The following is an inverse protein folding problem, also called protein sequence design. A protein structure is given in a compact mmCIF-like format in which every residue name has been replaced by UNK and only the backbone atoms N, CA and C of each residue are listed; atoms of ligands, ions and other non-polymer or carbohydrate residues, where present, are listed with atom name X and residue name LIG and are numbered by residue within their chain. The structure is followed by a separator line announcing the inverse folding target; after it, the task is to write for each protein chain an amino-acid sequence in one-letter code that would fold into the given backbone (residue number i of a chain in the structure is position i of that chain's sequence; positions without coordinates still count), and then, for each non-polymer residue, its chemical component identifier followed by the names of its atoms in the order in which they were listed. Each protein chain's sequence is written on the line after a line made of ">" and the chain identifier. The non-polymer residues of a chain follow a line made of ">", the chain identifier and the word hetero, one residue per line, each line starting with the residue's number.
data_IF_591908345135
#
_entry.id   IF_591908345135
#
_cell.length_a   1.000
_cell.length_b   1.000
_cell.length_c   1.000
_cell.angle_alpha   90.00
_cell.angle_beta   90.00
_cell.angle_gamma   90.00
#
_symmetry.space_group_name_H-M   'P 1'
#
loop_
_entity.id
_entity.type
_entity.pdbx_description
1 polymer ?
#
# COMPACT_ATOMS: atom_id res chain seq x y z
N UNK A 1 48.97 -63.72 -32.12
CA UNK A 1 47.50 -63.71 -32.07
C UNK A 1 47.05 -62.36 -31.41
N UNK A 2 46.90 -61.24 -31.97
CA UNK A 2 46.65 -59.92 -31.64
C UNK A 2 45.44 -59.87 -31.55
N UNK A 3 44.55 -59.46 -30.36
CA UNK A 3 43.10 -59.19 -30.23
C UNK A 3 43.52 -57.54 -30.68
N UNK A 4 42.98 -56.59 -31.10
CA UNK A 4 43.07 -55.34 -31.35
C UNK A 4 41.05 -55.06 -30.52
N UNK A 5 41.03 -54.61 -29.59
CA UNK A 5 39.69 -54.01 -29.11
C UNK A 5 39.68 -52.66 -29.48
N UNK A 6 37.98 -52.46 -30.33
CA UNK A 6 37.87 -51.18 -31.21
C UNK A 6 37.06 -50.33 -29.72
N UNK A 7 37.70 -49.77 -29.18
CA UNK A 7 36.50 -48.84 -27.79
C UNK A 7 35.44 -47.87 -29.16
N UNK A 8 34.65 -47.86 -28.90
CA UNK A 8 33.63 -46.74 -29.70
C UNK A 8 33.34 -45.72 -28.97
N UNK A 9 33.82 -44.61 -28.94
CA UNK A 9 33.42 -43.55 -28.29
C UNK A 9 32.14 -42.98 -28.18
N UNK A 10 30.92 -43.01 -28.21
CA UNK A 10 29.61 -42.25 -28.21
C UNK A 10 29.75 -40.93 -27.52
N UNK A 11 29.84 -39.84 -28.49
CA UNK A 11 30.16 -38.47 -28.16
C UNK A 11 28.31 -38.43 -28.15
N UNK A 12 27.72 -38.39 -26.98
CA UNK A 12 26.22 -37.32 -26.91
C UNK A 12 26.16 -36.14 -27.02
N UNK A 13 26.13 -35.66 -27.87
CA UNK A 13 25.42 -34.27 -28.12
C UNK A 13 24.20 -33.63 -27.30
N UNK A 14 24.67 -33.65 -25.99
CA UNK A 14 23.44 -32.77 -25.59
C UNK A 14 23.09 -31.36 -26.46
N UNK A 15 22.33 -31.09 -27.15
CA UNK A 15 21.83 -29.95 -27.75
C UNK A 15 20.74 -29.04 -26.62
N UNK A 16 21.23 -28.23 -26.13
CA UNK A 16 20.71 -26.85 -25.20
C UNK A 16 19.63 -26.59 -26.51
N UNK A 17 18.64 -26.83 -26.07
CA UNK A 17 17.59 -26.09 -26.70
C UNK A 17 17.80 -25.13 -26.21
N UNK A 18 17.98 -23.97 -27.01
CA UNK A 18 17.81 -22.26 -26.29
C UNK A 18 16.25 -22.70 -25.50
N UNK A 19 16.32 -21.98 -24.30
CA UNK A 19 14.45 -21.96 -24.02
C UNK A 19 14.30 -21.00 -24.83
N UNK A 20 12.89 -21.06 -25.10
CA UNK A 20 12.34 -19.78 -25.88
C UNK A 20 12.25 -18.99 -25.01
N UNK A 21 11.95 -17.34 -25.05
CA UNK A 21 11.81 -16.91 -24.32
C UNK A 21 10.45 -16.74 -23.64
N UNK A 22 10.99 -17.00 -22.55
CA UNK A 22 9.78 -16.94 -21.28
C UNK A 22 8.79 -16.01 -21.27
N UNK A 23 7.71 -15.89 -21.65
CA UNK A 23 6.66 -14.93 -21.67
C UNK A 23 6.59 -14.32 -21.00
N UNK A 24 6.30 -12.83 -20.24
CA UNK A 24 6.13 -11.98 -19.23
C UNK A 24 4.78 -12.51 -18.17
N UNK A 25 5.19 -12.54 -16.87
CA UNK A 25 3.95 -13.27 -16.39
C UNK A 25 2.81 -12.00 -16.47
N UNK A 26 1.60 -12.92 -16.62
CA UNK A 26 0.14 -12.17 -15.80
C UNK A 26 0.53 -11.61 -14.13
N UNK A 27 -0.37 -10.52 -14.15
CA UNK A 27 0.14 -9.66 -12.70
C UNK A 27 -1.68 -9.11 -12.69
N UNK A 28 -1.61 -10.12 -11.37
CA UNK A 28 -2.74 -9.58 -10.69
C UNK A 28 -2.57 -9.19 -9.44
N UNK A 29 -2.52 -7.45 -9.17
CA UNK A 29 -2.37 -6.60 -7.81
C UNK A 29 -3.92 -6.30 -7.29
N UNK A 30 -4.11 -6.86 -6.16
CA UNK A 30 -5.05 -6.63 -5.18
C UNK A 30 -4.88 -5.69 -4.31
N UNK A 31 -5.42 -4.47 -4.35
CA UNK A 31 -4.67 -3.26 -3.50
C UNK A 31 -6.31 -2.97 -2.48
N UNK A 32 -6.13 -2.90 -1.67
CA UNK A 32 -7.66 -2.49 -0.58
C UNK A 32 -7.27 -0.89 -0.15
N UNK A 33 -8.68 -0.86 0.51
CA UNK A 33 -8.32 0.59 0.90
C UNK A 33 -9.02 0.75 2.13
N UNK A 34 -7.81 1.31 2.99
CA UNK A 34 -8.20 1.74 4.91
C UNK A 34 -8.09 0.16 5.11
N UNK A 35 -7.82 -1.13 4.41
CA UNK A 35 -7.05 -2.08 5.30
C UNK A 35 -5.86 -2.75 6.06
N UNK A 36 -6.36 -2.56 7.20
CA UNK A 36 -5.16 -2.01 8.50
C UNK A 36 -4.16 -3.44 8.74
N UNK A 37 -3.30 -3.15 9.20
CA UNK A 37 -1.69 -4.37 9.02
C UNK A 37 -2.07 -5.82 9.80
N UNK A 38 -3.02 -5.20 10.79
CA UNK A 38 -3.68 -6.92 11.20
C UNK A 38 -5.16 -7.14 10.81
N UNK A 39 -5.88 -6.70 9.74
CA UNK A 39 -6.81 -6.86 9.66
C UNK A 39 -6.77 -8.27 8.79
N UNK A 40 -6.20 -8.72 8.70
CA UNK A 40 -5.81 -10.61 7.47
C UNK A 40 -5.77 -11.73 8.65
N UNK A 41 -6.06 -12.94 8.78
CA UNK A 41 -5.72 -13.90 9.20
C UNK A 41 -4.02 -14.30 9.11
N UNK A 42 -3.22 -14.13 8.16
CA UNK A 42 -2.09 -14.27 7.83
C UNK A 42 -0.95 -13.06 8.74
N UNK A 43 -1.48 -11.80 9.53
CA UNK A 43 -0.95 -10.85 10.10
C UNK A 43 -1.38 -11.03 11.13
N UNK A 44 -2.69 -11.76 11.38
CA UNK A 44 -3.06 -12.17 13.31
C UNK A 44 -4.12 -11.48 13.06
N UNK A 45 -5.11 -11.18 12.51
CA UNK A 45 -6.46 -10.97 13.03
C UNK A 45 -6.99 -12.32 14.03
N UNK A 46 -7.39 -11.93 14.93
CA UNK A 46 -8.45 -12.94 15.80
C UNK A 46 -9.99 -12.83 15.45
N UNK A 47 -10.35 -11.74 15.22
CA UNK A 47 -11.98 -11.99 14.27
C UNK A 47 -12.14 -11.90 13.03
N UNK A 48 -11.47 -11.15 12.10
CA UNK A 48 -11.70 -10.99 10.43
C UNK A 48 -11.23 -12.71 10.25
N UNK A 49 -12.06 -13.12 9.19
CA UNK A 49 -11.50 -14.43 8.27
C UNK A 49 -10.92 -13.99 7.19
N UNK A 50 -9.90 -14.73 6.74
CA UNK A 50 -9.76 -14.30 5.26
C UNK A 50 -8.51 -15.26 4.52
N UNK A 51 -9.58 -16.70 4.52
CA UNK A 51 -8.93 -17.94 4.22
C UNK A 51 -8.08 -18.41 2.80
N UNK A 52 -8.67 -17.24 2.11
CA UNK A 52 -8.63 -17.25 0.70
C UNK A 52 -6.80 -16.63 0.89
N UNK A 53 -7.11 -15.38 0.96
CA UNK A 53 -5.62 -14.56 1.29
C UNK A 53 -5.04 -15.55 1.99
N UNK A 54 -4.59 -15.86 3.33
CA UNK A 54 -4.03 -16.83 4.15
C UNK A 54 -3.60 -17.62 3.52
N UNK A 55 -4.17 -18.67 2.87
CA UNK A 55 -3.58 -19.75 1.26
C UNK A 55 -2.67 -18.96 0.49
N UNK A 56 -2.86 -17.68 0.00
CA UNK A 56 -2.04 -17.17 -1.05
C UNK A 56 -0.59 -16.77 -0.22
N UNK A 57 -0.71 -16.16 0.76
CA UNK A 57 0.21 -15.89 1.97
C UNK A 57 1.01 -17.14 2.28
N UNK A 58 0.51 -17.90 2.67
CA UNK A 58 1.31 -19.28 2.56
C UNK A 58 2.12 -20.16 1.83
N UNK A 59 1.72 -19.58 0.45
CA UNK A 59 2.57 -20.08 -0.47
C UNK A 59 3.37 -18.54 -1.52
N UNK A 60 3.39 -17.78 -1.18
CA UNK A 60 4.24 -16.57 -1.12
C UNK A 60 5.00 -15.75 -0.54
N UNK A 61 5.48 -14.82 -0.56
CA UNK A 61 6.50 -14.08 0.35
C UNK A 61 6.00 -13.14 1.21
N UNK A 62 5.45 -13.21 2.44
CA UNK A 62 4.92 -12.20 2.87
C UNK A 62 5.98 -11.29 3.97
N UNK A 63 6.09 -9.97 3.40
CA UNK A 63 6.72 -8.66 4.39
C UNK A 63 6.16 -8.21 5.60
N UNK A 64 6.90 -8.66 6.83
CA UNK A 64 5.97 -7.80 7.56
C UNK A 64 6.47 -6.54 7.90
N UNK A 65 7.47 -6.15 7.23
CA UNK A 65 7.71 -4.53 7.29
C UNK A 65 7.45 -3.73 5.97
N UNK A 66 6.45 -4.08 5.96
CA UNK A 66 6.03 -3.06 4.03
C UNK A 66 5.17 -2.02 4.49
N UNK A 67 5.51 -0.85 3.52
CA UNK A 67 4.68 0.36 4.21
C UNK A 67 4.13 0.87 2.91
N UNK A 68 2.65 1.58 2.94
CA UNK A 68 2.58 2.54 2.17
C UNK A 68 3.37 4.11 2.22
N UNK A 69 3.35 4.89 1.41
CA UNK A 69 4.45 6.19 1.19
C UNK A 69 3.46 7.10 1.63
N UNK A 70 2.34 7.23 2.07
CA UNK A 70 1.61 8.13 2.75
C UNK A 70 0.47 7.68 3.68
N UNK A 71 0.19 8.42 4.67
CA UNK A 71 -1.24 8.01 5.69
C UNK A 71 -2.25 8.05 5.18
N UNK A 72 -2.37 8.06 4.18
CA UNK A 72 -3.88 8.56 3.58
C UNK A 72 -4.00 8.11 1.59
N UNK A 73 -5.33 7.87 1.20
CA UNK A 73 -5.06 7.15 -0.09
C UNK A 73 -4.70 7.81 -0.94
N UNK A 74 -5.41 8.95 -1.63
CA UNK A 74 -4.94 9.77 -2.84
C UNK A 74 -3.51 9.93 -2.82
N UNK A 75 -2.75 10.27 -1.88
CA UNK A 75 -0.92 10.92 -2.01
C UNK A 75 -0.23 9.15 -2.04
N UNK A 76 -1.15 8.03 -1.64
CA UNK A 76 -0.04 7.04 -1.46
C UNK A 76 -0.50 6.42 -3.24
N UNK A 77 -1.54 6.43 -3.27
CA UNK A 77 -1.94 5.44 -4.89
C UNK A 77 -1.30 6.73 -5.97
N UNK A 78 -0.97 7.76 -5.66
CA UNK A 78 -0.25 8.80 -6.29
C UNK A 78 0.99 8.29 -6.04
N UNK A 79 2.22 7.55 -5.11
CA UNK A 79 3.11 7.13 -4.73
C UNK A 79 3.24 6.40 -5.73
N UNK A 80 2.30 5.09 -5.58
CA UNK A 80 1.99 3.54 -6.24
C UNK A 80 2.65 3.82 -7.37
N UNK A 81 1.46 4.71 -8.01
CA UNK A 81 1.60 4.97 -9.60
C UNK A 81 2.44 5.79 -10.55
N UNK A 82 3.07 6.49 -9.67
CA UNK A 82 4.32 7.07 -10.52
C UNK A 82 5.52 6.59 -10.10
N UNK A 83 5.85 5.45 -8.82
CA UNK A 83 7.41 5.53 -8.19
C UNK A 83 7.56 6.62 -7.87
N UNK A 84 7.09 7.40 -7.30
CA UNK A 84 7.31 9.02 -6.37
C UNK A 84 6.71 8.63 -5.46
N UNK A 85 7.92 9.87 -4.30
CA UNK A 85 7.50 10.24 -3.59
C UNK A 85 6.60 11.62 -3.44
N UNK A 86 5.86 11.96 -2.38
CA UNK A 86 4.82 12.80 -2.23
C UNK A 86 5.05 14.26 -2.57
N UNK A 87 6.29 14.86 -2.35
CA UNK A 87 6.89 16.23 -3.04
C UNK A 87 6.75 16.08 -4.87
N UNK A 88 7.41 15.18 -5.11
CA UNK A 88 7.44 14.86 -6.57
C UNK A 88 6.23 15.30 -7.25
N UNK A 89 5.33 14.71 -6.92
CA UNK A 89 3.57 14.69 -7.80
C UNK A 89 3.07 15.59 -6.97
N UNK A 90 3.11 16.45 -5.77
CA UNK A 90 2.84 17.54 -5.31
C UNK A 90 1.03 16.79 -4.65
N UNK A 91 1.00 15.82 -5.32
CA UNK A 91 -0.35 15.09 -3.97
C UNK A 91 -0.61 15.00 -2.51
N UNK A 92 -0.89 15.71 -1.78
CA UNK A 92 -0.64 15.62 -0.38
C UNK A 92 -1.65 15.40 0.73
N UNK A 93 -2.54 15.26 -0.28
CA UNK A 93 -4.31 14.82 0.87
C UNK A 93 -4.83 14.52 -0.08
N UNK A 94 -6.36 13.96 0.28
CA UNK A 94 -7.51 13.98 -0.33
C UNK A 94 -7.74 15.38 -0.57
N UNK A 95 -7.99 15.85 -1.99
CA UNK A 95 -8.17 17.04 -1.89
C UNK A 95 -7.20 18.22 -1.78
N UNK A 96 -7.47 19.15 -2.47
CA UNK A 96 -6.70 20.37 -1.89
C UNK A 96 -6.87 21.20 -0.47
N UNK A 97 -7.97 21.34 0.08
CA UNK A 97 -8.12 22.18 0.70
C UNK A 97 -7.59 21.79 1.85
N UNK A 98 -7.48 23.39 2.93
CA UNK A 98 -6.82 23.75 4.10
C UNK A 98 -7.52 22.94 4.98
N UNK A 99 -6.94 21.54 6.32
CA UNK A 99 -8.43 20.91 7.02
C UNK A 99 -7.83 21.53 8.28
N UNK A 100 -9.40 21.53 9.25
CA UNK A 100 -9.34 21.67 10.71
C UNK A 100 -9.84 23.71 10.52
N UNK A 101 -9.38 24.23 11.67
CA UNK A 101 -9.87 25.38 11.83
C UNK A 101 -8.72 26.09 11.65
N UNK A 102 -8.56 27.74 10.87
CA UNK A 102 -7.18 28.31 10.26
C UNK A 102 -6.51 28.67 11.66
N UNK A 103 -7.36 29.41 12.84
CA UNK A 103 -6.71 29.99 14.24
C UNK A 103 -6.43 28.73 14.71
N UNK A 104 -6.35 27.44 14.76
CA UNK A 104 -6.01 26.05 15.10
C UNK A 104 -4.18 26.05 14.81
N UNK A 105 -4.59 26.35 13.50
CA UNK A 105 -2.64 25.65 12.38
C UNK A 105 -1.85 26.49 12.89
N UNK A 106 -0.92 26.30 13.37
CA UNK A 106 0.39 27.44 13.49
C UNK A 106 0.94 27.89 11.97
N UNK A 107 0.90 26.57 11.65
CA UNK A 107 1.33 26.79 10.10
C UNK A 107 0.69 26.87 8.97
N UNK A 108 0.79 27.46 8.10
CA UNK A 108 0.21 27.87 6.57
C UNK A 108 -0.07 26.28 5.84
N UNK A 109 -1.56 26.30 5.21
CA UNK A 109 -1.78 25.35 4.31
C UNK A 109 -0.76 25.68 3.12
N UNK A 110 -0.11 24.18 2.75
CA UNK A 110 0.51 24.14 1.19
C UNK A 110 -0.33 23.47 0.35
N UNK A 111 -0.88 24.24 -0.64
CA UNK A 111 -1.56 23.88 -1.66
C UNK A 111 -0.90 22.53 -2.16
N UNK A 112 -1.69 21.38 -1.95
CA UNK A 112 -1.10 20.67 -3.31
C UNK A 112 -2.27 20.39 -4.44
N UNK A 113 -1.91 19.07 -5.32
CA UNK A 113 -2.93 18.83 -6.54
C UNK A 113 -3.73 17.60 -5.82
N UNK A 114 -5.12 17.63 -6.23
CA UNK A 114 -5.96 16.12 -6.21
C UNK A 114 -5.81 15.51 -7.64
N UNK A 115 -4.59 15.87 -8.96
CA UNK A 115 -4.40 14.93 -9.64
C UNK A 115 -3.15 14.99 -9.87
N UNK A 116 -3.11 13.39 -10.11
CA UNK A 116 -1.52 12.81 -10.83
C UNK A 116 -1.31 13.46 -12.36
N UNK A 117 -0.48 14.40 -12.18
CA UNK A 117 -0.26 15.46 -13.78
C UNK A 117 0.12 14.43 -14.52
N UNK A 118 -0.48 14.23 -15.69
CA UNK A 118 -0.40 14.03 -16.71
C UNK A 118 1.12 13.62 -17.87
N UNK A 119 1.88 14.01 -17.63
CA UNK A 119 3.23 14.45 -17.66
C UNK A 119 4.43 13.38 -16.71
N UNK A 120 3.73 12.81 -15.46
CA UNK A 120 4.38 11.54 -15.22
C UNK A 120 3.34 10.25 -15.63
N UNK A 121 4.41 9.97 -15.70
CA UNK A 121 4.19 8.51 -16.47
C UNK A 121 4.01 7.30 -15.51
N UNK A 122 2.93 6.57 -15.59
CA UNK A 122 2.66 5.84 -14.63
C UNK A 122 3.54 4.33 -14.79
N UNK A 123 3.14 3.53 -14.30
CA UNK A 123 3.90 2.05 -14.79
C UNK A 123 2.80 1.05 -15.27
N UNK A 124 1.73 1.33 -15.54
CA UNK A 124 0.65 0.54 -16.35
C UNK A 124 0.55 1.10 -17.82
N UNK A 125 1.20 2.82 -18.05
CA UNK A 125 1.66 2.98 -19.27
C UNK A 125 3.05 2.51 -19.43
N UNK A 126 3.75 2.07 -18.87
CA UNK A 126 5.06 1.18 -19.26
C UNK A 126 4.50 -0.38 -19.40
N UNK A 127 3.44 -1.05 -18.80
CA UNK A 127 3.16 -2.25 -19.41
C UNK A 127 2.59 -2.23 -21.01
N UNK A 128 1.29 -1.05 -20.77
CA UNK A 128 1.06 -1.02 -21.81
C UNK A 128 2.12 -0.71 -23.26
N UNK A 129 3.27 -0.31 -22.99
CA UNK A 129 3.79 0.08 -24.34
C UNK A 129 4.61 -1.59 -24.50
N UNK A 130 5.05 -2.25 -22.98
CA UNK A 130 5.74 -3.74 -23.06
C UNK A 130 4.79 -4.82 -23.76
N UNK A 131 3.12 -4.31 -24.91
CA UNK A 131 2.64 -5.35 -24.99
C UNK A 131 1.25 -6.01 -24.12
N UNK A 132 1.28 -5.41 -22.89
CA UNK A 132 0.01 -5.86 -21.41
C UNK A 132 -1.02 -5.44 -21.93
N UNK A 133 -1.88 -6.11 -22.10
CA UNK A 133 -3.75 -5.24 -21.63
C UNK A 133 -3.84 -5.10 -20.27
N UNK A 134 -3.82 -3.70 -19.87
CA UNK A 134 -4.09 -3.32 -18.42
C UNK A 134 -5.56 -2.96 -17.86
N UNK A 135 -5.86 -3.92 -17.00
CA UNK A 135 -7.41 -3.50 -16.33
C UNK A 135 -6.94 -3.13 -14.98
N UNK A 136 -8.09 -1.62 -15.04
CA UNK A 136 -8.17 -1.43 -13.34
C UNK A 136 -9.58 -1.09 -13.11
N UNK A 137 -9.89 -1.78 -11.47
CA UNK A 137 -11.18 -2.19 -10.92
C UNK A 137 -11.31 -1.60 -9.65
N UNK A 138 -11.88 -0.42 -9.35
CA UNK A 138 -12.32 0.03 -8.13
C UNK A 138 -12.07 1.58 -7.63
N UNK A 139 -11.16 1.88 -7.15
CA UNK A 139 -10.71 3.22 -6.54
C UNK A 139 -9.97 3.91 -7.22
N UNK A 140 -9.80 4.83 -8.12
CA UNK A 140 -8.69 5.86 -9.04
C UNK A 140 -8.33 6.79 -7.53
N UNK A 141 -8.86 7.77 -7.48
CA UNK A 141 -8.99 8.73 -6.78
C UNK A 141 -7.32 9.70 -7.03
N UNK A 142 -7.24 9.75 -8.10
CA UNK A 142 -6.45 10.28 -8.89
C UNK A 142 -6.72 11.47 -9.57
N UNK A 143 -7.88 11.45 -10.27
CA UNK A 143 -8.43 13.44 -11.12
C UNK A 143 -8.35 13.18 -12.24
N UNK A 144 -7.56 12.78 -12.61
CA UNK A 144 -7.31 12.17 -14.34
C UNK A 144 -8.24 10.60 -14.32
N UNK A 145 -8.59 10.53 -15.61
CA UNK A 145 -9.19 9.08 -15.85
C UNK A 145 -8.05 8.40 -15.85
N UNK A 146 -8.47 6.77 -15.63
CA UNK A 146 -7.24 5.76 -15.26
C UNK A 146 -6.95 5.36 -16.86
N UNK A 147 -7.81 5.77 -17.73
CA UNK A 147 -7.17 5.63 -19.31
C UNK A 147 -6.15 6.47 -19.85
N UNK A 148 -6.39 7.40 -19.61
CA UNK A 148 -5.29 8.51 -19.48
C UNK A 148 -3.93 8.33 -19.35
N UNK A 149 -4.00 7.36 -17.72
CA UNK A 149 -2.70 7.07 -17.70
C UNK A 149 -2.74 5.27 -17.50
N UNK A 150 -2.76 4.70 -18.55
CA UNK A 150 -2.34 3.38 -19.12
C UNK A 150 -3.14 2.35 -18.64
N UNK A 151 -4.57 2.41 -18.53
CA UNK A 151 -5.41 1.03 -18.77
C UNK A 151 -6.43 1.43 -19.64
N UNK A 152 -5.82 -0.17 -20.27
CA UNK A 152 -7.21 0.01 -21.69
C UNK A 152 -8.71 -0.20 -21.06
N UNK A 153 -8.98 -0.71 -20.03
CA UNK A 153 -10.28 -1.05 -19.07
C UNK A 153 -10.03 -0.07 -17.97
N UNK A 154 -11.10 0.34 -17.65
CA UNK A 154 -11.49 0.84 -16.28
C UNK A 154 -12.48 0.97 -15.64
N UNK A 155 -13.12 0.25 -14.70
CA UNK A 155 -14.01 0.17 -13.84
C UNK A 155 -14.14 0.54 -12.67
N UNK A 156 -14.37 1.89 -12.48
CA UNK A 156 -14.35 3.19 -11.07
C UNK A 156 -15.67 3.00 -10.15
N UNK A 157 -15.35 2.80 -9.60
CA UNK A 157 -16.48 2.15 -8.04
C UNK A 157 -17.19 3.55 -7.84
N UNK A 158 -17.05 4.87 -8.30
CA UNK A 158 -18.14 5.91 -8.53
C UNK A 158 -18.77 6.30 -9.70
N UNK A 159 -18.44 5.55 -10.65
CA UNK A 159 -19.18 5.45 -11.69
C UNK A 159 -20.07 3.96 -12.18
N UNK A 160 -20.11 3.01 -11.48
CA UNK A 160 -20.91 1.79 -10.93
C UNK A 160 -22.67 2.26 -11.07
N UNK A 161 -23.33 2.18 -12.25
CA UNK A 161 -24.41 2.52 -12.14
C UNK A 161 -25.61 2.09 -10.92
N UNK A 162 -26.22 3.01 -9.53
CA UNK A 162 -26.93 2.38 -8.77
C UNK A 162 -25.97 1.73 -7.56
N UNK A 163 -24.40 1.83 -7.54
CA UNK A 163 -24.06 1.84 -6.30
C UNK A 163 -23.88 3.05 -4.91
N UNK A 164 -24.13 2.86 -4.24
CA UNK A 164 -24.08 3.61 -3.26
C UNK A 164 -23.53 2.96 -1.50
N UNK A 165 -21.48 3.57 -1.93
CA UNK A 165 -20.94 2.94 -1.26
C UNK A 165 -20.86 1.62 -2.00
N UNK A 166 -20.50 0.71 -0.77
CA UNK A 166 -20.79 -0.70 -1.40
C UNK A 166 -21.90 -1.53 -1.73
N UNK A 167 -23.21 -1.01 -1.01
CA UNK A 167 -24.77 -1.58 -2.02
C UNK A 167 -24.69 -0.92 -3.38
N UNK A 168 -25.04 -2.35 -3.75
CA UNK A 168 -25.79 -1.93 -4.81
C UNK A 168 -27.44 -2.15 -5.17
N UNK A 169 -27.96 -2.10 -7.01
CA UNK A 169 -29.31 -2.69 -6.92
C UNK A 169 -29.65 -4.35 -6.58
N UNK A 170 -30.72 -4.57 -6.21
CA UNK A 170 -31.08 -6.16 -6.34
C UNK A 170 -29.93 -6.79 -4.92
N UNK A 171 -29.32 -6.01 -4.31
CA UNK A 171 -28.90 -7.19 -3.32
C UNK A 171 -27.37 -6.87 -3.99
N UNK A 172 -27.03 -6.27 -4.98
CA UNK A 172 -25.42 -6.27 -5.48
C UNK A 172 -24.69 -5.87 -4.52
N UNK A 173 -23.02 -6.52 -4.34
CA UNK A 173 -22.20 -5.83 -3.35
C UNK A 173 -21.26 -5.76 -4.30
N UNK A 174 -20.98 -4.43 -3.82
CA UNK A 174 -19.45 -3.46 -4.61
C UNK A 174 -18.29 -4.45 -5.45
N UNK A 175 -17.57 -5.18 -3.42
CA UNK A 175 -16.54 -6.00 -4.07
C UNK A 175 -16.87 -7.27 -4.96
N UNK A 176 -18.35 -7.59 -5.02
CA UNK A 176 -18.25 -8.99 -6.16
C UNK A 176 -18.27 -8.24 -7.68
N UNK A 177 -18.67 -7.79 -7.53
CA UNK A 177 -19.11 -6.76 -8.92
C UNK A 177 -17.60 -5.87 -9.44
N UNK A 178 -17.01 -5.86 -8.83
CA UNK A 178 -15.39 -5.90 -9.04
C UNK A 178 -14.76 -6.74 -9.39
N UNK A 179 -14.92 -8.04 -8.75
CA UNK A 179 -14.30 -9.18 -8.65
C UNK A 179 -14.43 -9.67 -9.91
N UNK A 180 -15.88 -9.61 -10.31
CA UNK A 180 -16.62 -10.44 -11.73
C UNK A 180 -15.73 -9.40 -12.51
N UNK A 181 -16.02 -7.65 -12.83
CA UNK A 181 -15.37 -7.38 -13.63
C UNK A 181 -13.91 -7.32 -14.06
N UNK A 182 -13.14 -7.95 -12.82
CA UNK A 182 -11.64 -8.08 -12.86
C UNK A 182 -11.63 -9.96 -13.96
N UNK A 183 -12.49 -10.72 -13.41
CA UNK A 183 -12.60 -12.22 -14.33
C UNK A 183 -12.73 -12.03 -15.53
N UNK A 184 -14.00 -11.05 -16.26
CA UNK A 184 -14.13 -10.60 -17.06
C UNK A 184 -13.05 -10.31 -18.11
N UNK A 185 -12.32 -9.36 -17.49
CA UNK A 185 -11.46 -8.94 -18.15
C UNK A 185 -10.31 -9.67 -18.57
N UNK A 186 -9.73 -11.04 -17.37
CA UNK A 186 -9.07 -11.59 -17.61
C UNK A 186 -9.30 -12.60 -18.68
N UNK A 187 -10.36 -12.93 -18.93
CA UNK A 187 -11.31 -13.75 -19.85
C UNK A 187 -10.94 -13.32 -20.87
N UNK A 188 -11.40 -12.15 -21.09
CA UNK A 188 -11.36 -11.02 -22.50
C UNK A 188 -9.78 -10.83 -23.07
N UNK A 189 -8.88 -10.98 -22.10
CA UNK A 189 -7.82 -11.17 -22.47
C UNK A 189 -6.96 -11.86 -23.36
N UNK A 190 -7.90 -13.14 -23.29
CA UNK A 190 -6.94 -13.86 -24.24
C UNK A 190 -5.07 -14.34 -24.26
N UNK A 191 -4.64 -14.70 -25.59
CA UNK A 191 -3.20 -14.62 -24.76
C UNK A 191 -2.35 -14.03 -24.73
N UNK A 192 -2.81 -12.95 -24.42
CA UNK A 192 -1.98 -11.54 -24.25
C UNK A 192 -1.92 -11.42 -22.55
N UNK A 193 -0.57 -10.75 -22.57
CA UNK A 193 -0.03 -10.84 -21.18
C UNK A 193 -1.45 -9.90 -20.50
N UNK A 194 -1.72 -9.72 -19.31
CA UNK A 194 -2.33 -8.73 -18.71
C UNK A 194 -2.02 -8.58 -17.46
N UNK A 195 -2.27 -7.14 -16.95
CA UNK A 195 -2.17 -6.70 -15.37
C UNK A 195 -3.83 -6.36 -15.02
N UNK A 196 -3.92 -6.63 -13.92
CA UNK A 196 -5.34 -6.56 -13.54
C UNK A 196 -5.02 -5.87 -12.17
N UNK A 197 -5.25 -4.46 -11.91
CA UNK A 197 -5.57 -3.18 -10.63
C UNK A 197 -6.64 -3.61 -10.40
N UNK A 198 -6.71 -4.69 -9.17
CA UNK A 198 -8.29 -4.56 -8.56
C UNK A 198 -8.06 -3.88 -7.07
N UNK A 199 -8.35 -2.36 -7.69
CA UNK A 199 -8.53 -1.64 -6.84
C UNK A 199 -9.74 -1.16 -6.07
N UNK A 200 -9.85 -2.00 -4.62
CA UNK A 200 -10.98 -2.44 -4.14
C UNK A 200 -11.37 -0.80 -3.36
N UNK A 201 -12.40 -0.50 -3.08
CA UNK A 201 -13.49 0.92 -2.09
C UNK A 201 -13.52 0.13 -0.74
N UNK A 202 -13.54 -1.34 -0.51
CA UNK A 202 -13.48 -2.16 0.49
C UNK A 202 -12.00 -2.32 0.76
N UNK A 203 -11.76 -1.86 2.70
CA UNK A 203 -13.01 -1.52 3.62
C UNK A 203 -13.63 -0.51 3.63
N UNK A 204 -13.52 0.77 2.86
CA UNK A 204 -13.42 2.18 3.08
C UNK A 204 -14.76 2.55 3.73
N UNK A 205 -15.05 3.34 4.41
CA UNK A 205 -16.56 4.05 4.72
C UNK A 205 -17.36 4.59 3.54
N UNK A 206 -18.46 4.42 3.56
CA UNK A 206 -19.45 4.06 4.59
C UNK A 206 -19.13 2.50 4.86
N UNK A 207 -19.27 2.53 6.35
CA UNK A 207 -19.02 0.92 5.97
C UNK A 207 -20.67 -0.08 6.58
N UNK A 208 -20.60 -1.31 5.15
CA UNK A 208 -22.04 -1.16 5.00
C UNK A 208 -21.84 -2.68 4.93
N UNK A 209 -22.46 -3.50 5.61
CA UNK A 209 -22.13 -5.46 5.72
C UNK A 209 -22.86 -5.41 4.27
N UNK A 210 -22.02 -7.18 4.11
CA UNK A 210 -22.58 -7.98 2.88
C UNK A 210 -23.82 -9.08 4.04
N UNK A 211 -24.67 -8.69 3.43
CA UNK A 211 -25.97 -9.21 4.01
C UNK A 211 -25.92 -10.72 4.76
N UNK A 212 -25.69 -11.42 3.68
CA UNK A 212 -26.01 -13.16 4.29
C UNK A 212 -24.38 -13.12 5.05
N UNK A 213 -23.46 -12.09 5.28
CA UNK A 213 -22.32 -12.85 6.17
C UNK A 213 -23.27 -12.17 7.44
N UNK A 214 -23.87 -11.57 7.79
CA UNK A 214 -23.72 -10.96 9.55
C UNK A 214 -24.05 -11.89 10.06
N UNK A 215 -25.17 -12.86 10.17
CA UNK A 215 -25.59 -13.63 11.04
C UNK A 215 -24.18 -14.34 11.30
N UNK A 216 -23.48 -14.76 10.71
CA UNK A 216 -22.28 -15.36 11.07
C UNK A 216 -21.30 -14.73 12.17
N UNK A 217 -21.08 -13.74 11.75
CA UNK A 217 -20.42 -12.44 12.34
C UNK A 217 -20.82 -12.30 13.81
N UNK A 218 -22.24 -11.96 13.97
CA UNK A 218 -22.83 -11.60 14.67
C UNK A 218 -22.56 -12.73 15.72
N UNK A 219 -22.93 -14.15 15.46
CA UNK A 219 -23.05 -15.44 16.33
C UNK A 219 -21.20 -15.82 16.84
N UNK A 220 -20.17 -14.99 15.99
CA UNK A 220 -18.87 -14.92 16.51
C UNK A 220 -18.56 -14.56 17.96
N UNK A 221 -17.56 -15.02 18.41
CA UNK A 221 -17.31 -14.81 19.94
C UNK A 221 -16.25 -13.32 19.45
N UNK A 222 -16.01 -12.29 20.22
CA UNK A 222 -15.14 -11.52 19.93
C UNK A 222 -13.65 -12.03 20.25
N UNK A 223 -13.06 -11.34 19.19
CA UNK A 223 -11.44 -11.50 19.19
C UNK A 223 -10.92 -10.73 20.59
N UNK A 224 -9.76 -10.52 20.81
CA UNK A 224 -9.17 -9.99 21.66
C UNK A 224 -8.69 -8.41 21.21
N UNK A 225 -8.52 -8.67 20.10
CA UNK A 225 -7.97 -7.03 19.37
C UNK A 225 -9.17 -6.47 18.25
N UNK A 226 -10.42 -7.74 18.01
CA UNK A 226 -11.14 -7.06 16.89
C UNK A 226 -12.35 -8.08 17.10
N UNK A 227 -13.24 -6.80 16.65
CA UNK A 227 -15.22 -7.02 17.52
C UNK A 227 -16.05 -6.90 16.07
N UNK A 228 -15.69 -5.78 15.36
CA UNK A 228 -16.34 -5.25 14.48
C UNK A 228 -17.09 -6.16 13.31
N UNK A 229 -18.37 -6.67 13.48
CA UNK A 229 -19.05 -7.59 12.72
C UNK A 229 -19.53 -6.66 11.23
N UNK A 230 -19.69 -5.96 11.21
CA UNK A 230 -19.45 -4.98 9.79
C UNK A 230 -18.37 -5.15 9.16
N UNK A 231 -17.29 -4.79 9.80
CA UNK A 231 -16.04 -4.74 8.93
C UNK A 231 -15.68 -6.42 8.46
N UNK A 232 -15.99 -7.28 9.71
CA UNK A 232 -15.07 -8.90 9.47
C UNK A 232 -16.21 -8.98 7.95
N UNK A 233 -17.44 -8.53 7.96
CA UNK A 233 -18.33 -8.95 6.61
C UNK A 233 -17.89 -8.00 5.44
N UNK A 234 -17.35 -7.00 5.82
CA UNK A 234 -16.42 -6.42 4.43
C UNK A 234 -15.04 -6.88 3.60
N UNK A 235 -14.86 -7.55 4.99
CA UNK A 235 -13.35 -7.70 4.79
C UNK A 235 -13.53 -9.66 3.98
N UNK A 236 -14.22 -10.41 4.74
CA UNK A 236 -14.66 -11.54 3.77
C UNK A 236 -15.21 -11.45 2.71
N UNK A 237 -16.35 -10.54 2.60
CA UNK A 237 -16.33 -9.87 0.51
C UNK A 237 -15.10 -9.99 -0.22
N UNK A 238 -14.36 -9.80 0.13
CA UNK A 238 -12.95 -9.12 -0.70
C UNK A 238 -11.94 -10.67 -0.27
N UNK A 239 -11.99 -10.90 0.54
CA UNK A 239 -11.33 -12.62 0.37
C UNK A 239 -12.31 -13.85 -0.58
N UNK A 240 -13.80 -13.72 -0.51
CA UNK A 240 -14.39 -14.35 -0.94
C UNK A 240 -14.08 -14.02 -2.35
N UNK A 241 -13.93 -12.71 -2.91
CA UNK A 241 -13.68 -12.36 -4.69
C UNK A 241 -12.38 -12.92 -4.55
N UNK A 242 -11.23 -12.54 -3.70
CA UNK A 242 -9.83 -13.11 -4.18
C UNK A 242 -9.84 -14.43 -4.49
N UNK A 243 -10.71 -15.71 -3.73
CA UNK A 243 -10.65 -16.76 -4.18
C UNK A 243 -11.15 -17.26 -5.41
N UNK A 244 -12.97 -16.33 -5.88
CA UNK A 244 -13.22 -16.57 -7.07
C UNK A 244 -12.02 -16.45 -7.94
N UNK A 245 -11.33 -15.20 -7.61
CA UNK A 245 -10.18 -14.63 -8.96
C UNK A 245 -9.31 -16.15 -9.17
N UNK A 246 -8.40 -16.60 -8.14
CA UNK A 246 -7.83 -17.67 -7.99
C UNK A 246 -8.12 -18.83 -8.62
N UNK A 247 -9.63 -19.21 -8.26
CA UNK A 247 -10.27 -20.59 -8.92
C UNK A 247 -10.22 -20.17 -10.65
N UNK A 248 -10.57 -18.83 -11.38
CA UNK A 248 -10.63 -18.66 -12.45
C UNK A 248 -10.00 -18.80 -12.90
N UNK A 249 -8.24 -18.57 -12.44
CA UNK A 249 -7.10 -18.86 -12.89
C UNK A 249 -6.54 -20.50 -13.25
N UNK A 250 -6.97 -21.14 -12.06
CA UNK A 250 -6.90 -22.37 -12.10
C UNK A 250 -7.78 -23.34 -13.13
N UNK A 251 -8.73 -22.77 -13.13
CA UNK A 251 -9.70 -23.02 -14.42
C UNK A 251 -9.02 -23.09 -15.86
N UNK A 252 -8.27 -22.03 -15.70
CA UNK A 252 -7.75 -21.56 -17.00
C UNK A 252 -6.09 -22.25 -17.44
N UNK A 253 -5.66 -22.87 -16.13
CA UNK A 253 -4.22 -23.20 -16.09
C UNK A 253 -3.52 -21.96 -16.06
N UNK A 254 -3.62 -20.66 -15.83
CA UNK A 254 -2.53 -19.68 -15.61
C UNK A 254 -2.27 -19.37 -14.30
N UNK A 255 -2.62 -19.95 -13.73
CA UNK A 255 -2.43 -19.86 -11.72
C UNK A 255 -0.59 -19.23 -11.83
N UNK A 256 0.02 -20.84 -12.40
CA UNK A 256 1.69 -20.78 -12.57
C UNK A 256 2.43 -19.51 -13.34
N UNK A 257 1.47 -18.66 -14.25
CA UNK A 257 2.05 -17.65 -14.91
C UNK A 257 1.64 -16.51 -14.68
N UNK A 258 1.13 -16.64 -13.23
CA UNK A 258 0.54 -15.30 -12.29
C UNK A 258 1.36 -14.76 -11.33
N UNK A 259 1.64 -13.60 -11.39
CA UNK A 259 2.53 -12.82 -9.95
C UNK A 259 0.81 -12.30 -9.41
N UNK A 260 0.58 -12.83 -8.21
CA UNK A 260 -0.55 -12.69 -7.63
C UNK A 260 0.74 -11.44 -6.16
N UNK A 261 0.28 -9.83 -6.35
CA UNK A 261 0.68 -9.05 -5.42
C UNK A 261 -0.72 -8.29 -4.75
N UNK A 262 -0.33 -8.15 -3.23
CA UNK A 262 -1.59 -7.85 -2.07
C UNK A 262 -0.96 -7.20 -1.55
N UNK A 263 -2.02 -5.60 -1.24
CA UNK A 263 -1.01 -4.56 -0.33
C UNK A 263 -2.96 -3.46 -0.37
N UNK A 264 -2.20 -3.03 1.34
CA UNK A 264 -3.28 -1.88 1.49
C UNK A 264 -2.61 -0.30 1.00
N UNK A 265 -3.19 0.49 0.76
CA UNK A 265 -2.93 2.05 0.88
C UNK A 265 -2.49 2.87 2.20
N UNK A 266 -3.42 2.09 3.03
CA UNK A 266 -2.71 3.06 4.14
C UNK A 266 -2.89 2.20 5.52
N UNK A 267 -2.46 2.66 6.39
CA UNK A 267 -3.17 1.77 7.98
C UNK A 267 -4.52 1.71 7.72
N UNK A 268 -5.24 1.26 8.73
CA UNK A 268 -6.79 1.03 8.96
C UNK A 268 -7.45 1.99 9.96
N UNK A 269 -8.75 1.96 9.06
CA UNK A 269 -9.51 3.16 10.00
C UNK A 269 -9.78 2.67 11.56
N UNK A 270 -9.23 3.53 12.17
CA UNK A 270 -9.00 3.36 13.41
C UNK A 270 -10.47 3.65 14.84
N UNK A 271 -11.56 3.96 13.89
CA UNK A 271 -12.67 3.61 14.73
C UNK A 271 -13.32 1.83 14.09
N UNK A 272 -13.01 1.22 13.65
CA UNK A 272 -13.48 0.22 13.17
C UNK A 272 -12.22 -1.37 13.45
N UNK A 273 -11.38 -0.79 13.51
CA UNK A 273 -10.17 -1.66 13.62
C UNK A 273 -8.86 -1.55 14.26
N UNK A 274 -8.22 -2.34 14.68
CA UNK A 274 -7.17 -2.08 15.90
C UNK A 274 -5.99 -2.62 15.27
N UNK A 275 -5.44 -1.94 15.41
CA UNK A 275 -3.80 -2.06 14.96
C UNK A 275 -2.55 -2.58 15.99
N UNK A 276 -2.98 -2.90 17.14
CA UNK A 276 -2.36 -3.43 18.03
C UNK A 276 -1.28 -4.71 17.51
N UNK A 277 -0.11 -4.38 18.15
CA UNK A 277 1.09 -3.43 18.68
C UNK A 277 1.04 -1.86 18.08
N UNK A 278 0.63 -1.68 16.89
CA UNK A 278 1.21 -0.60 16.17
C UNK A 278 0.59 0.58 16.88
N UNK A 279 1.31 1.34 16.57
CA UNK A 279 0.92 3.32 16.89
C UNK A 279 0.04 3.53 16.31
N UNK A 280 -1.03 4.54 16.21
CA UNK A 280 -1.54 5.37 15.44
C UNK A 280 -2.90 4.48 14.31
N UNK A 281 -3.34 5.08 13.31
CA UNK A 281 -4.04 4.23 12.58
C UNK A 281 -4.05 5.79 11.18
N UNK A 282 -5.27 4.97 10.16
CA UNK A 282 -4.88 6.19 8.97
C UNK A 282 -4.99 7.59 9.36
N UNK A 283 -4.06 8.13 8.52
CA UNK A 283 -3.93 9.57 9.04
C UNK A 283 -2.72 10.18 9.31
N UNK A 284 -1.94 9.00 10.38
CA UNK A 284 -1.10 9.21 11.28
C UNK A 284 0.19 8.27 10.48
N UNK A 285 1.35 9.23 10.56
CA UNK A 285 2.82 8.72 10.30
C UNK A 285 3.25 7.98 11.13
N UNK A 286 3.12 7.40 12.77
CA UNK A 286 3.46 5.90 13.36
C UNK A 286 2.83 4.78 12.55
N UNK A 287 3.70 3.88 13.07
CA UNK A 287 3.71 2.39 12.23
C UNK A 287 1.88 2.22 11.84
N UNK A 288 0.90 2.15 12.88
CA UNK A 288 0.00 1.98 12.43
C UNK A 288 -1.06 2.79 11.17
N UNK A 289 -0.89 3.98 11.00
CA UNK A 289 -1.21 4.85 9.84
C UNK A 289 -0.07 4.52 9.00
N UNK A 290 0.93 3.63 8.15
CA UNK A 290 1.60 3.57 7.42
C UNK A 290 2.15 2.45 6.83
N UNK A 291 2.32 1.38 8.07
CA UNK A 291 2.62 -0.47 7.50
C UNK A 291 1.46 -1.05 7.53
N UNK A 292 1.71 -1.43 6.12
CA UNK A 292 0.73 -2.30 5.93
C UNK A 292 0.67 -3.58 5.45
N UNK A 293 -0.50 -4.83 5.35
CA UNK A 293 0.08 -6.24 4.64
C UNK A 293 -0.05 -6.17 3.71
N UNK A 294 1.65 -7.22 3.68
CA UNK A 294 1.90 -7.17 2.29
C UNK A 294 2.41 -8.95 1.30
N UNK A 295 2.43 -9.29 0.40
CA UNK A 295 2.84 -10.42 -0.22
C UNK A 295 3.07 -10.18 -1.28
N UNK A 296 3.81 -10.93 -2.11
CA UNK A 296 4.18 -11.40 -3.37
C UNK A 296 3.96 -13.04 -3.54
N UNK A 297 2.82 -13.43 -4.73
CA UNK A 297 2.96 -14.55 -4.86
C UNK A 297 3.16 -15.01 -6.02
N UNK A 298 4.46 -15.95 -6.34
CA UNK A 298 4.55 -16.54 -7.84
C UNK A 298 5.04 -17.87 -7.57
N UNK A 299 4.35 -19.15 -8.21
CA UNK A 299 4.45 -20.33 -7.71
C UNK A 299 5.75 -20.62 -8.99
N UNK A 300 6.62 -21.13 -8.31
CA UNK A 300 7.60 -22.09 -8.45
C UNK A 300 8.92 -20.69 -8.86
N UNK A 301 8.83 -19.69 -8.20
CA UNK A 301 9.67 -18.70 -9.04
C UNK A 301 10.02 -17.67 -7.11
N UNK A 302 8.95 -17.46 -6.73
CA UNK A 302 9.42 -16.81 -4.86
C UNK A 302 9.20 -18.05 -4.17
N UNK A 303 9.94 -18.09 -3.08
CA UNK A 303 10.11 -19.19 -2.05
C UNK A 303 8.87 -18.94 -1.46
N UNK A 304 8.13 -19.57 -0.90
CA UNK A 304 7.32 -19.02 1.02
C UNK A 304 8.07 -18.90 1.50
N UNK A 305 7.71 -17.96 2.43
CA UNK A 305 8.25 -17.78 3.57
C UNK A 305 7.64 -16.32 4.02
N UNK A 306 8.60 -15.78 5.21
CA UNK A 306 8.59 -14.36 5.84
C UNK A 306 9.69 -13.57 6.08
N UNK A 307 9.64 -11.94 5.54
CA UNK A 307 10.65 -11.29 5.63
C UNK A 307 10.56 -9.84 6.33
N UNK A 308 11.66 -9.60 7.20
CA UNK A 308 11.24 -8.01 8.03
C UNK A 308 12.36 -6.91 6.91
N UNK A 309 12.66 -7.41 5.74
CA UNK A 309 13.26 -6.85 4.55
C UNK A 309 12.35 -5.11 4.85
N UNK A 310 12.53 -4.00 5.09
CA UNK A 310 11.69 -3.03 4.43
C UNK A 310 11.84 -2.47 3.07
N UNK A 311 10.12 -2.33 3.06
CA UNK A 311 9.33 -2.20 1.07
C UNK A 311 8.96 -1.11 1.71
N UNK A 312 8.34 -0.70 0.54
CA UNK A 312 7.63 0.69 0.45
C UNK A 312 6.80 1.01 -1.16
N UNK A 313 5.46 1.32 -0.54
CA UNK A 313 4.65 1.38 -2.22
C UNK A 313 5.53 1.72 -3.34
N UNK A 314 6.40 2.56 -3.28
CA UNK A 314 7.41 3.09 -4.73
C UNK A 314 8.03 2.16 -5.38
N UNK A 315 8.45 1.30 -4.52
CA UNK A 315 9.54 0.05 -5.11
C UNK A 315 8.30 -0.67 -6.01
N UNK A 316 6.88 -0.89 -5.80
CA UNK A 316 6.21 -1.32 -6.64
C UNK A 316 5.82 -0.67 -8.30
N UNK A 317 6.26 0.25 -8.15
CA UNK A 317 6.55 1.08 -9.12
C UNK A 317 7.73 0.08 -10.38
N UNK A 318 9.17 0.50 -10.22
CA UNK A 318 10.10 -0.61 -10.67
C UNK A 318 10.05 -2.17 -10.98
N UNK A 319 9.53 -2.69 -9.87
CA UNK A 319 9.29 -3.96 -9.70
C UNK A 319 8.13 -3.95 -10.65
N UNK A 320 6.66 -3.82 -10.99
CA UNK A 320 5.80 -4.37 -11.84
C UNK A 320 6.96 -3.78 -13.26
N UNK A 321 7.56 -3.08 -13.82
CA UNK A 321 8.07 -2.53 -14.83
C UNK A 321 9.48 -3.83 -15.44
N UNK A 322 9.74 -4.44 -14.16
CA UNK A 322 11.04 -5.27 -14.35
C UNK A 322 10.26 -6.40 -14.57
N UNK A 323 9.06 -7.12 -13.85
CA UNK A 323 8.22 -8.21 -14.03
C UNK A 323 7.63 -8.33 -15.71
N UNK A 324 7.16 -6.82 -15.99
CA UNK A 324 7.25 -7.31 -17.49
C UNK A 324 7.75 -6.75 -18.34
N UNK A 325 9.19 -7.01 -17.76
CA UNK A 325 10.04 -6.90 -19.33
C UNK A 325 9.73 -5.12 -19.54
N UNK A 326 9.51 -4.66 -18.92
CA UNK A 326 9.24 -3.20 -19.47
C UNK A 326 10.03 -2.09 -19.54
N UNK A 327 10.10 -1.11 -20.43
CA UNK A 327 11.23 -0.38 -20.16
C UNK A 327 10.82 1.11 -19.34
N UNK A 328 11.64 1.52 -18.33
CA UNK A 328 11.37 2.16 -17.01
C UNK A 328 11.92 3.80 -18.00
N UNK A 329 10.70 4.40 -17.89
CA UNK A 329 10.59 6.01 -18.26
C UNK A 329 12.21 7.20 -18.19
N UNK A 330 12.16 8.13 -18.57
CA UNK A 330 13.16 9.05 -18.21
C UNK A 330 12.69 9.98 -17.19
N UNK A 331 12.02 9.48 -16.19
CA UNK A 331 12.17 10.11 -14.78
C UNK A 331 12.72 10.21 -13.70
N UNK A 332 11.94 10.64 -12.20
CA UNK A 332 13.02 10.41 -11.30
C UNK A 332 11.66 9.22 -10.72
N UNK A 333 12.49 7.80 -10.44
CA UNK A 333 12.16 6.87 -9.55
C UNK A 333 12.61 6.84 -8.36
N UNK A 334 11.91 6.93 -7.05
CA UNK A 334 12.34 6.77 -6.00
C UNK A 334 12.31 5.42 -5.28
N UNK A 335 11.56 4.32 -5.66
CA UNK A 335 11.87 3.27 -5.68
C UNK A 335 13.14 2.21 -6.18
N UNK A 336 12.79 1.11 -5.29
CA UNK A 336 13.82 -0.39 -5.99
C UNK A 336 13.06 -1.40 -6.47
N UNK A 337 13.77 -2.03 -7.76
CA UNK A 337 12.98 -3.10 -8.06
C UNK A 337 13.33 -4.17 -7.06
N UNK A 338 11.82 -4.92 -6.65
CA UNK A 338 12.44 -6.12 -5.57
C UNK A 338 12.35 -7.51 -6.26
N UNK A 339 12.26 -7.47 -7.63
CA UNK A 339 12.22 -8.65 -8.24
C UNK A 339 13.47 -9.82 -7.88
N UNK A 340 14.84 -8.87 -7.85
CA UNK A 340 16.01 -9.91 -7.21
C UNK A 340 16.04 -10.35 -5.83
N UNK A 341 14.91 -9.46 -4.96
CA UNK A 341 15.11 -10.30 -3.70
C UNK A 341 13.83 -11.10 -3.78
N UNK A 342 13.13 -11.39 -4.56
CA UNK A 342 11.53 -12.41 -4.92
C UNK A 342 12.31 -13.45 -5.01
N UNK A 343 12.88 -13.53 -6.33
CA UNK A 343 13.88 -14.35 -7.01
C UNK A 343 15.26 -14.99 -5.89
N UNK A 344 15.15 -14.57 -4.40
CA UNK A 344 16.32 -14.83 -3.74
C UNK A 344 17.72 -14.74 -4.60
N UNK A 345 17.65 -14.18 -5.09
CA UNK A 345 18.97 -13.49 -6.20
C UNK A 345 20.06 -12.56 -5.30
N UNK A 346 19.24 -11.98 -4.49
CA UNK A 346 20.18 -11.12 -3.56
C UNK A 346 19.61 -11.39 -1.83
N UNK A 347 20.52 -11.29 -0.86
CA UNK A 347 19.96 -11.87 0.04
C UNK A 347 18.65 -10.43 1.23
N UNK A 348 18.96 -9.50 0.43
CA UNK A 348 18.03 -8.03 1.25
C UNK A 348 18.23 -7.31 0.49
N UNK A 349 17.72 -6.41 0.38
CA UNK A 349 17.73 -4.80 -0.02
C UNK A 349 19.01 -3.96 0.19
N UNK A 350 20.07 -4.04 1.23
CA UNK A 350 20.52 -3.31 2.28
C UNK A 350 19.91 -2.30 2.88
N UNK A 351 20.80 -1.64 3.88
CA UNK A 351 20.18 -0.79 4.60
C UNK A 351 19.62 0.54 4.21
N UNK A 352 18.90 0.79 3.30
CA UNK A 352 18.09 2.04 2.78
C UNK A 352 17.04 3.41 3.52
N UNK A 353 16.92 4.09 3.68
CA UNK A 353 16.20 5.14 3.84
C UNK A 353 15.18 5.43 3.50
N UNK A 354 13.53 5.06 4.46
CA UNK A 354 12.58 5.02 3.57
C UNK A 354 12.17 6.24 3.97
N UNK A 355 11.42 7.31 3.10
CA UNK A 355 10.80 8.80 3.56
C UNK A 355 9.38 8.90 3.58
N UNK A 356 8.52 10.01 4.36
CA UNK A 356 7.30 10.28 4.50
C UNK A 356 7.28 11.90 4.39
N UNK A 357 6.54 12.78 3.92
CA UNK A 357 6.25 13.96 4.39
C UNK A 357 4.98 14.51 3.78
N UNK A 358 4.67 15.06 4.89
CA UNK A 358 2.94 15.74 4.78
C UNK A 358 3.02 17.21 5.64
N UNK A 359 2.91 17.60 4.27
CA UNK A 359 2.88 19.88 4.75
C UNK A 359 1.48 19.96 5.22
N UNK A 360 0.54 19.23 5.44
CA UNK A 360 -0.56 19.47 5.84
C UNK A 360 -0.92 19.28 6.92
N UNK A 361 -2.62 19.64 7.21
CA UNK A 361 -2.98 19.33 8.27
C UNK A 361 -3.73 17.71 8.27
N UNK A 362 -4.36 17.01 9.14
CA UNK A 362 -5.70 16.32 9.57
C UNK A 362 -6.55 16.33 10.48
N UNK A 363 -7.44 16.58 10.46
CA UNK A 363 -8.33 16.29 11.58
C UNK A 363 -8.80 15.24 11.91
N UNK A 364 -8.79 15.21 13.57
CA UNK A 364 -9.22 14.13 14.54
C UNK A 364 -10.31 13.51 13.99
N UNK A 365 -10.74 12.62 14.21
CA UNK A 365 -12.14 11.80 13.78
C UNK A 365 -12.57 11.71 15.06
N UNK A 366 -12.21 11.97 16.69
CA UNK A 366 -12.50 12.16 17.86
C UNK A 366 -11.17 12.14 18.72
N UNK A 367 -11.34 11.72 20.19
CA UNK A 367 -10.12 10.95 20.97
C UNK A 367 -10.03 9.83 21.17
N UNK A 368 -8.79 10.02 20.51
CA UNK A 368 -8.26 8.61 20.43
C UNK A 368 -6.85 8.92 21.26
N UNK A 369 -6.12 8.07 22.13
CA UNK A 369 -4.77 8.45 22.86
C UNK A 369 -4.05 7.92 21.50
N UNK A 370 -4.39 7.56 20.60
CA UNK A 370 -3.16 7.06 19.32
C UNK A 370 -3.07 8.07 18.20
N UNK A 371 -3.46 9.31 18.44
CA UNK A 371 -2.60 10.62 17.53
C UNK A 371 -1.82 11.81 19.04
N UNK A 372 -1.41 12.52 17.93
CA UNK A 372 0.35 13.53 18.76
C UNK A 372 -1.02 14.36 19.77
N UNK A 373 -2.51 14.78 18.82
CA UNK A 373 -3.28 16.18 19.96
C UNK A 373 -4.60 15.61 19.32
N UNK A 374 -5.86 15.83 20.46
CA UNK A 374 -7.37 15.88 19.99
C UNK A 374 -7.46 16.78 19.08
N UNK A 375 -6.42 17.82 18.57
CA UNK A 375 -7.38 18.61 16.98
C UNK A 375 -6.86 17.47 15.83
N UNK A 376 -5.72 17.28 15.94
CA UNK A 376 -5.05 16.90 14.63
C UNK A 376 -4.41 15.42 15.07
N UNK A 377 -5.09 14.67 14.10
CA UNK A 377 -4.43 13.09 13.97
C UNK A 377 -3.12 13.28 13.64
N UNK A 378 -2.63 14.16 12.60
CA UNK A 378 -1.26 14.52 12.23
C UNK A 378 -1.16 16.08 11.70
N UNK A 379 -0.02 16.45 12.13
CA UNK A 379 0.14 18.13 11.65
C UNK A 379 1.55 17.76 10.50
N UNK A 380 1.84 18.78 10.31
CA UNK A 380 3.14 19.17 9.26
C UNK A 380 4.03 18.51 9.27
N UNK A 381 4.67 17.26 9.09
CA UNK A 381 5.80 16.80 9.63
C UNK A 381 6.50 15.92 8.13
N UNK A 382 7.90 15.63 8.64
CA UNK A 382 8.59 14.56 7.44
C UNK A 382 8.94 13.57 8.41
N UNK A 383 9.30 11.67 7.46
CA UNK A 383 9.28 11.12 8.55
C UNK A 383 10.74 10.38 7.16
N UNK A 384 11.66 9.48 8.63
CA UNK A 384 12.46 9.00 7.98
C UNK A 384 12.69 7.71 9.02
N UNK A 385 12.58 6.35 8.33
CA UNK A 385 13.22 4.98 8.72
C UNK A 385 14.51 4.46 8.21
N UNK A 386 15.37 4.46 8.85
CA UNK A 386 16.37 3.70 8.53
C UNK A 386 16.85 2.59 9.18
N UNK A 387 16.83 1.45 8.91
CA UNK A 387 17.42 0.21 9.86
C UNK A 387 16.21 -0.29 10.63
N UNK A 388 16.11 -0.21 11.80
CA UNK A 388 15.29 -0.24 12.99
C UNK A 388 14.81 1.14 13.82
N UNK A 389 15.91 2.08 13.22
CA UNK A 389 15.19 3.57 13.83
C UNK A 389 14.51 3.98 12.29
N UNK A 390 13.49 4.69 13.46
CA UNK A 390 12.82 5.75 12.66
C UNK A 390 11.92 7.08 13.70
N UNK A 391 12.55 8.38 12.51
CA UNK A 391 12.93 9.81 13.02
C UNK A 391 11.44 10.28 12.78
N UNK A 392 10.73 11.19 13.34
CA UNK A 392 9.98 12.12 12.66
C UNK A 392 9.95 13.52 13.71
N UNK A 393 10.29 14.47 12.24
CA UNK A 393 10.31 15.76 12.28
C UNK A 393 8.91 16.34 12.34
N UNK A 394 8.39 17.22 13.23
CA UNK A 394 7.16 18.36 13.21
C UNK A 394 7.72 19.55 13.09
N UNK A 395 6.46 20.24 12.19
CA UNK A 395 7.28 21.79 11.44
C UNK A 395 6.91 23.16 12.17
N UNK A 396 5.86 22.40 13.22
CA UNK A 396 5.17 23.72 13.88
C UNK A 396 6.24 24.06 15.40
N UNK A 397 6.68 23.39 15.84
CA UNK A 397 7.24 23.36 17.16
C UNK A 397 8.59 23.08 17.09
N UNK A 398 9.16 22.16 15.84
CA UNK A 398 10.63 21.43 15.34
C UNK A 398 10.74 20.37 16.68
N UNK A 399 9.42 19.99 17.08
CA UNK A 399 9.58 18.72 18.08
C UNK A 399 10.36 17.53 17.62
N UNK A 400 10.90 16.48 17.77
CA UNK A 400 11.58 15.15 16.78
C UNK A 400 11.42 14.32 17.95
N UNK A 401 10.87 13.05 17.58
CA UNK A 401 10.79 12.08 17.81
C UNK A 401 11.38 10.90 17.29
N UNK A 402 11.99 10.00 18.43
CA UNK A 402 12.50 8.87 17.69
C UNK A 402 12.62 7.97 18.08
N UNK A 403 12.12 6.37 17.66
CA UNK A 403 12.19 5.50 17.79
C UNK A 403 12.90 4.53 17.42
N UNK A 404 13.16 2.63 18.34
CA UNK A 404 13.70 1.80 17.94
C UNK A 404 12.51 0.69 17.45
N UNK A 405 12.27 0.42 16.65
CA UNK A 405 10.99 -0.12 15.92
C UNK A 405 11.07 -1.72 16.56
N UNK A 406 12.48 -2.27 16.78
CA UNK A 406 12.90 -3.30 16.74
C UNK A 406 12.77 -3.72 18.05
N UNK A 407 13.18 -2.61 19.02
CA UNK A 407 12.76 -2.91 20.64
C UNK A 407 11.45 -2.32 21.14
N UNK A 408 10.81 -1.38 20.54
CA UNK A 408 9.19 -0.76 20.49
C UNK A 408 8.88 -0.40 19.60
N UNK A 409 8.43 -1.34 18.99
CA UNK A 409 7.05 -1.17 17.36
C UNK A 409 5.91 -0.48 17.84
N UNK A 410 5.53 -0.20 18.91
CA UNK A 410 4.77 0.53 19.78
C UNK A 410 4.60 2.05 19.69
N UNK A 411 6.16 2.64 19.13
CA UNK A 411 6.88 3.69 19.19
C UNK A 411 6.21 4.83 20.40
N UNK A 412 6.49 4.03 21.56
CA UNK A 412 6.03 4.82 22.78
C UNK A 412 7.22 5.56 24.21
N UNK A 413 8.56 4.91 23.53
CA UNK A 413 9.49 5.01 24.10
C UNK A 413 10.23 6.36 23.19
N UNK A 414 10.42 7.24 23.45
CA UNK A 414 10.93 8.74 22.55
C UNK A 414 12.53 8.47 23.17
N UNK A 415 13.46 8.43 21.87
CA UNK A 415 15.13 7.92 22.50
C UNK A 415 15.55 9.40 21.45
N UNK A 416 14.75 10.23 21.43
CA UNK A 416 15.31 11.91 21.12
C UNK A 416 16.64 12.42 22.32
N UNK A 417 16.00 12.19 22.98
CA UNK A 417 16.95 13.30 24.12
C UNK A 417 18.48 12.12 24.58
N UNK A 418 18.02 10.53 24.28
CA UNK A 418 18.91 9.55 24.81
C UNK A 418 20.01 9.28 23.92
N UNK A 419 19.57 9.42 22.24
CA UNK A 419 20.34 9.02 21.32
C UNK A 419 20.22 10.23 20.61
N UNK A 420 21.36 11.26 21.09
CA UNK A 420 21.43 12.93 20.42
C UNK A 420 22.43 13.02 19.31
N UNK A 421 23.05 12.02 19.08
CA UNK A 421 24.38 12.42 17.81
C UNK A 421 23.14 10.82 15.93
N UNK A 422 22.53 10.44 16.93
CA UNK A 422 21.52 9.45 15.91
C UNK A 422 20.39 10.05 15.15
N UNK A 423 19.54 10.76 16.23
CA UNK A 423 18.91 11.76 16.31
C UNK A 423 19.11 12.84 15.46
N UNK A 424 20.50 13.75 15.53
CA UNK A 424 21.09 14.53 14.29
C UNK A 424 21.29 13.98 12.76
N UNK A 425 21.52 12.79 13.15
CA UNK A 425 22.25 12.42 11.72
C UNK A 425 20.97 11.72 10.89
N UNK A 426 19.83 11.14 11.67
CA UNK A 426 18.73 10.76 10.67
C UNK A 426 18.38 12.06 10.42
N UNK A 427 18.17 13.52 11.43
CA UNK A 427 17.28 14.45 10.79
C UNK A 427 17.74 15.29 9.91
N UNK A 428 19.56 15.18 9.55
CA UNK A 428 20.44 15.80 8.73
C UNK A 428 20.03 15.06 7.17
N UNK A 429 19.90 13.70 7.27
CA UNK A 429 19.60 12.85 6.09
C UNK A 429 18.05 12.99 5.62
N UNK A 430 17.06 13.47 6.24
CA UNK A 430 15.41 13.85 6.26
C UNK A 430 15.63 15.47 5.72
N UNK A 431 16.86 16.06 6.44
CA UNK A 431 17.20 17.78 5.52
C UNK A 431 17.33 17.66 4.10
N UNK A 432 18.54 16.77 3.59
CA UNK A 432 18.96 16.37 2.42
C UNK A 432 18.00 16.14 1.53
N UNK A 433 17.36 14.65 1.85
CA UNK A 433 16.39 14.32 1.21
C UNK A 433 15.29 15.28 0.42
N UNK A 434 14.87 16.27 2.02
CA UNK A 434 13.31 17.00 1.47
C UNK A 434 14.05 18.18 0.45
N UNK A 435 15.40 18.57 0.44
CA UNK A 435 16.17 19.23 -0.34
C UNK A 435 16.49 18.71 -1.96
N UNK A 436 16.85 17.51 -1.95
CA UNK A 436 16.79 16.66 -3.19
C UNK A 436 15.46 16.75 -3.72
N UNK A 437 14.42 16.59 -2.99
CA UNK A 437 12.77 15.91 -3.70
C UNK A 437 12.14 17.41 -4.07
N UNK A 438 12.99 19.08 -3.33
CA UNK A 438 11.79 19.97 -3.53
C UNK A 438 10.75 19.96 -2.04
N UNK A 439 10.74 19.29 -1.15
CA UNK A 439 9.78 18.75 -0.16
C UNK A 439 9.09 20.21 0.42
N UNK A 440 8.00 20.86 0.51
CA UNK A 440 8.18 22.20 0.69
C UNK A 440 7.63 22.30 2.36
N UNK A 441 8.46 23.41 2.83
CA UNK A 441 8.10 23.30 4.63
C UNK A 441 7.35 24.25 4.79
N UNK A 442 5.96 24.56 5.27
CA UNK A 442 4.79 24.99 5.86
C UNK A 442 5.39 26.24 6.44
N UNK A 443 5.33 27.99 6.00
CA UNK A 443 5.51 29.28 6.42
C UNK A 443 4.75 28.90 7.93
N UNK A 444 4.80 29.96 8.45
CA UNK A 444 3.91 30.02 9.80
C UNK A 444 2.61 30.78 8.79
N UNK A 445 1.32 30.53 10.02
CA UNK A 445 0.05 31.00 9.43
C UNK A 445 0.00 32.67 10.94
N UNK A 446 -0.24 33.54 9.76
CA UNK A 446 -0.83 34.95 10.09
C UNK A 446 -2.17 35.10 11.22
N UNK A 447 -2.52 34.04 10.53
CA UNK A 447 -4.30 33.70 11.41
C UNK A 447 -4.20 32.79 12.52
N UNK A 448 -3.14 32.52 12.97
CA UNK A 448 -3.16 31.47 14.24
C UNK A 448 -3.49 32.56 15.07
N UNK A 449 -4.32 31.83 16.30
CA UNK A 449 -4.64 32.46 17.70
C UNK A 449 -4.42 31.32 18.59
N UNK A 450 -3.09 31.54 19.50
CA UNK A 450 -3.23 30.53 20.74
C UNK A 450 -3.70 30.58 21.71
N UNK A 451 -4.47 31.52 21.82
CA UNK A 451 -5.79 31.40 22.31
C UNK A 451 -7.12 30.72 22.26
N UNK A 452 -7.34 30.66 20.84
CA UNK A 452 -8.39 29.72 20.43
C UNK A 452 -7.76 27.96 20.43
N UNK A 453 -6.24 28.25 19.97
CA UNK A 453 -6.13 27.06 19.85
C UNK A 453 -6.35 26.04 21.32
N UNK A 454 -5.73 27.12 22.57
CA UNK A 454 -5.57 26.11 23.50
C UNK A 454 -6.91 25.73 24.49
N UNK A 455 -8.50 27.04 24.03
CA UNK A 455 -9.19 26.69 24.71
C UNK A 455 -10.03 25.68 23.59
N UNK A 456 -9.37 25.34 22.38
CA UNK A 456 -10.03 24.20 21.52
C UNK A 456 -9.32 22.74 21.99
N UNK A 457 -8.32 22.55 22.39
CA UNK A 457 -7.35 21.54 23.66
C UNK A 457 -8.27 21.18 24.58
N UNK A 458 -8.40 22.37 25.66
CA UNK A 458 -9.16 21.82 26.83
C UNK A 458 -11.04 21.70 26.57
N UNK A 459 -11.66 21.57 25.22
CA UNK A 459 -12.76 21.49 25.02
C UNK A 459 -12.80 19.72 24.56
N UNK A 460 -11.67 19.59 23.67
CA UNK A 460 -11.15 18.29 22.97
C UNK A 460 -11.01 17.43 24.37
N UNK A 461 -10.14 17.25 25.18
CA UNK A 461 -9.70 16.95 26.40
C UNK A 461 -11.06 16.63 27.63
N UNK A 462 -12.48 16.84 27.32
CA UNK A 462 -12.86 17.09 28.35
C UNK A 462 -14.24 16.00 28.14
N UNK A 463 -14.49 16.56 26.34
CA UNK A 463 -15.29 15.31 25.91
C UNK A 463 -14.97 14.08 25.64
#
# INVERSE_FOLDING_TARGET
>A
MSHLAAVLSLCVALSAAAAAPQRPPNILFVYLDDFGWRDAGFMGSDFYETPHLDSLAREGMVFTDAYSCAANCAPARACLLSGQYTPRHEVFNVGTRARGNGKHRRLQHVPGTATLRPDIVTWAECLQAAGYRTGMFGKWHLGTSPQEQGFDVAVEHQKLPGFEGHLGPDGAYLADALTDAAIDFIEASGDAPWCAYLAHFAVHTPLQPKAELLAKYEAKAPGELHDHVVMATMIQAVDDGVGRLVAALRERGLERDTVIVFSSDNGGYGPATDMDPLWGYKGTYYEGGIRVPFFVRWPGVVEPGRTAEPVIGVDLYPTLVSLAGATAPDQPLDGVDLVPLLKGEVPGLGERPLYWHFPAYLQSYGVFDEQRDPLFRTRPCSVVRRGRYKLHEYFEDGAVELYDLAADIRERHDLSAELPELRDALRALLEDWRGRVGAPVPAANPEFDPAAEQRALERARRG
#
